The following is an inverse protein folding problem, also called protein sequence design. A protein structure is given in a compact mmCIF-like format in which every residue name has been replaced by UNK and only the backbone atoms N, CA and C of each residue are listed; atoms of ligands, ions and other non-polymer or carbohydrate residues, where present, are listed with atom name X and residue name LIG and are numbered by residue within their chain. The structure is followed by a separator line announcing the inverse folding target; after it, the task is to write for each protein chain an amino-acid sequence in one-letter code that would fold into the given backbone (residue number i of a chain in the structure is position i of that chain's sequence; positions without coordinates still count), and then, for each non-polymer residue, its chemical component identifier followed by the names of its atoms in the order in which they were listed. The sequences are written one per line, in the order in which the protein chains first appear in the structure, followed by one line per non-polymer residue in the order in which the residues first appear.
data_IF_495753511544
#
_entry.id   IF_495753511544
#
_cell.length_a   1.000
_cell.length_b   1.000
_cell.length_c   1.000
_cell.angle_alpha   90.00
_cell.angle_beta   90.00
_cell.angle_gamma   90.00
#
_symmetry.space_group_name_H-M   'P 1'
#
loop_
_entity.id
_entity.type
_entity.pdbx_description
1 polymer ?
#
# COMPACT_ATOMS: atom_id res chain seq x y z
N UNK A 1 -33.57 -0.83 36.40
CA UNK A 1 -33.54 -0.98 34.96
C UNK A 1 -31.98 -0.10 34.44
N UNK A 2 -31.65 -0.98 34.49
CA UNK A 2 -29.84 -0.41 34.11
C UNK A 2 -30.21 0.31 32.32
N UNK A 3 -30.34 1.52 32.18
CA UNK A 3 -30.03 2.65 30.96
C UNK A 3 -28.78 1.83 30.44
N UNK A 4 -28.77 1.18 28.76
CA UNK A 4 -27.79 1.12 28.09
C UNK A 4 -27.48 2.46 27.64
N UNK A 5 -26.43 2.84 27.76
CA UNK A 5 -25.55 4.18 27.02
C UNK A 5 -25.79 4.40 25.65
N UNK A 6 -25.72 5.30 25.35
CA UNK A 6 -26.88 5.35 23.89
C UNK A 6 -25.24 6.01 23.31
N UNK A 7 -25.36 4.86 22.10
CA UNK A 7 -24.34 4.60 21.26
C UNK A 7 -24.88 6.38 20.20
N UNK A 8 -24.13 7.37 20.04
CA UNK A 8 -24.66 8.58 19.63
C UNK A 8 -23.38 8.14 18.47
N UNK A 9 -23.77 7.65 17.34
CA UNK A 9 -23.47 7.29 16.18
C UNK A 9 -22.56 8.94 15.45
N UNK A 10 -21.13 8.64 16.20
CA UNK A 10 -19.94 9.97 16.05
C UNK A 10 -19.91 9.96 14.28
N UNK A 11 -20.33 11.67 14.03
CA UNK A 11 -20.29 12.15 12.68
C UNK A 11 -19.07 11.80 12.44
N UNK A 12 -18.43 11.22 10.89
CA UNK A 12 -16.97 11.84 10.33
C UNK A 12 -16.78 13.47 10.79
N UNK A 13 -15.56 13.13 11.87
CA UNK A 13 -15.28 14.70 11.83
C UNK A 13 -14.77 14.53 13.83
N UNK A 14 -15.35 13.95 14.42
CA UNK A 14 -15.52 13.64 15.94
C UNK A 14 -14.56 12.85 16.70
N UNK A 15 -14.07 11.99 15.63
CA UNK A 15 -12.71 10.93 15.80
C UNK A 15 -11.60 11.53 15.59
N UNK A 16 -10.96 11.63 17.13
CA UNK A 16 -9.84 12.21 17.04
C UNK A 16 -8.32 11.80 16.18
N UNK A 17 -8.84 10.52 15.48
CA UNK A 17 -7.94 9.70 14.92
C UNK A 17 -8.18 9.86 13.35
N UNK A 18 -8.45 10.62 12.88
CA UNK A 18 -9.50 10.84 10.73
C UNK A 18 -8.10 11.37 10.47
N UNK A 19 -7.38 12.30 10.75
CA UNK A 19 -6.03 12.60 10.08
C UNK A 19 -5.33 11.77 10.27
N UNK A 20 -4.36 11.03 11.48
CA UNK A 20 -3.93 9.88 10.94
C UNK A 20 -3.83 9.01 10.14
N UNK A 21 -5.02 8.67 10.24
CA UNK A 21 -5.78 7.63 9.40
C UNK A 21 -5.64 7.92 8.07
N UNK A 22 -6.09 9.19 7.90
CA UNK A 22 -5.90 9.63 6.37
C UNK A 22 -4.52 9.89 5.58
N UNK A 23 -3.62 9.81 6.65
CA UNK A 23 -2.11 10.07 6.28
C UNK A 23 -1.29 8.80 6.07
N UNK A 24 -1.88 8.06 6.94
CA UNK A 24 -1.31 6.44 7.02
C UNK A 24 -2.01 5.51 5.59
N UNK A 25 -3.31 5.79 5.34
CA UNK A 25 -4.09 4.94 3.96
C UNK A 25 -3.44 5.84 2.53
N UNK A 26 -3.38 7.61 2.77
CA UNK A 26 -2.24 7.70 1.44
C UNK A 26 -1.13 7.10 1.53
N UNK A 27 -0.01 7.50 2.66
CA UNK A 27 1.07 6.71 2.30
C UNK A 27 1.33 4.87 2.35
N UNK A 28 0.13 4.52 2.56
CA UNK A 28 0.51 2.85 1.82
C UNK A 28 -0.15 2.93 0.63
N UNK A 29 -0.85 3.53 0.54
CA UNK A 29 -1.61 4.42 -1.03
C UNK A 29 -0.16 4.02 -2.19
N UNK A 30 0.53 4.62 -2.01
CA UNK A 30 1.88 5.40 -2.09
C UNK A 30 2.77 4.56 -2.25
N UNK A 31 2.95 3.64 -1.27
CA UNK A 31 4.10 2.26 -1.28
C UNK A 31 3.11 1.45 -2.52
N UNK A 32 2.20 1.13 -2.70
CA UNK A 32 1.52 -0.23 -3.74
C UNK A 32 1.34 1.01 -4.84
N UNK A 33 1.41 1.97 -5.35
CA UNK A 33 1.55 2.53 -6.62
C UNK A 33 2.90 2.69 -7.12
N UNK A 34 3.55 3.45 -6.28
CA UNK A 34 4.77 3.83 -6.08
C UNK A 34 5.47 2.72 -6.60
N UNK A 35 5.47 1.45 -5.78
CA UNK A 35 6.45 0.42 -5.95
C UNK A 35 6.09 0.17 -7.22
N UNK A 36 4.92 0.01 -7.97
CA UNK A 36 4.90 -0.71 -9.11
C UNK A 36 5.26 0.21 -9.97
N UNK A 37 5.02 1.68 -9.99
CA UNK A 37 5.21 3.09 -11.24
C UNK A 37 7.33 2.66 -11.10
N UNK A 38 7.95 2.62 -10.05
CA UNK A 38 9.27 2.16 -9.86
C UNK A 38 9.75 0.65 -10.51
N UNK A 39 8.89 -0.13 -10.79
CA UNK A 39 9.26 -1.29 -11.48
C UNK A 39 9.29 -1.32 -12.44
N UNK A 40 8.43 0.15 -13.12
CA UNK A 40 8.32 0.23 -14.31
C UNK A 40 10.09 1.06 -14.19
N UNK A 41 9.91 1.95 -13.83
CA UNK A 41 11.57 2.82 -14.39
C UNK A 41 12.80 1.34 -14.21
N UNK A 42 12.76 0.75 -13.19
CA UNK A 42 14.26 -0.31 -13.17
C UNK A 42 14.02 -0.63 -14.15
N UNK A 43 12.68 -2.04 -14.72
CA UNK A 43 12.91 -2.46 -15.07
C UNK A 43 13.10 -1.78 -16.95
N UNK A 44 12.86 -1.22 -17.50
CA UNK A 44 12.69 -0.43 -18.62
C UNK A 44 13.81 0.29 -19.02
N UNK A 45 14.55 1.68 -17.82
CA UNK A 45 15.57 2.63 -17.67
C UNK A 45 16.71 2.27 -17.14
N UNK A 46 17.26 1.26 -16.56
CA UNK A 46 17.97 0.64 -15.70
C UNK A 46 18.92 -0.37 -16.36
N UNK A 47 20.11 -0.62 -15.48
CA UNK A 47 21.04 -2.02 -16.09
C UNK A 47 20.21 -3.31 -16.04
N UNK A 48 19.27 -3.14 -14.89
CA UNK A 48 18.40 -4.60 -14.73
C UNK A 48 17.68 -5.04 -15.91
N UNK A 49 17.50 -3.92 -17.36
CA UNK A 49 16.69 -4.86 -17.95
C UNK A 49 17.53 -6.04 -18.67
N UNK A 50 18.82 -5.89 -18.60
CA UNK A 50 19.43 -7.51 -19.17
C UNK A 50 19.18 -8.49 -18.45
N UNK A 51 18.08 -8.51 -16.97
CA UNK A 51 17.81 -10.18 -16.62
C UNK A 51 16.80 -10.67 -16.66
N UNK A 52 15.81 -9.37 -17.33
CA UNK A 52 14.93 -9.87 -17.79
C UNK A 52 14.60 -9.40 -19.23
N UNK A 53 15.06 -9.73 -20.37
CA UNK A 53 14.95 -9.17 -21.47
C UNK A 53 13.56 -9.12 -22.00
N UNK A 54 12.87 -7.93 -22.82
CA UNK A 54 11.72 -8.20 -23.69
C UNK A 54 11.78 -9.29 -24.57
N UNK A 55 10.73 -9.71 -25.13
CA UNK A 55 10.46 -10.76 -26.52
C UNK A 55 11.10 -9.96 -27.39
N UNK A 56 12.02 -10.62 -28.05
CA UNK A 56 12.32 -9.60 -29.52
C UNK A 56 11.52 -9.26 -30.54
N UNK A 57 11.67 -8.18 -30.65
CA UNK A 57 10.81 -7.19 -31.67
C UNK A 57 9.10 -6.71 -30.48
N UNK A 58 9.61 -6.69 -29.41
CA UNK A 58 8.40 -6.21 -28.23
C UNK A 58 8.72 -4.69 -27.85
N UNK A 59 8.03 -3.59 -28.28
CA UNK A 59 8.13 -2.47 -27.87
C UNK A 59 8.12 -2.27 -26.27
N UNK A 60 8.47 -1.71 -25.47
CA UNK A 60 8.68 -1.08 -24.09
C UNK A 60 6.84 -0.84 -23.64
N UNK A 61 5.93 -0.88 -22.83
CA UNK A 61 4.73 -0.63 -22.76
C UNK A 61 4.61 0.56 -22.39
N UNK A 62 3.95 0.88 -22.58
CA UNK A 62 3.29 2.67 -22.22
C UNK A 62 2.96 2.92 -20.89
N UNK A 63 3.65 3.95 -20.21
CA UNK A 63 3.64 4.45 -18.80
C UNK A 63 2.69 4.51 -18.30
N UNK A 64 1.62 4.85 -19.23
CA UNK A 64 0.28 5.24 -19.13
C UNK A 64 -0.46 3.97 -18.27
N UNK A 65 -0.43 2.79 -19.00
CA UNK A 65 -1.23 1.40 -18.57
C UNK A 65 -0.28 0.95 -17.08
N UNK A 66 1.04 1.74 -16.45
CA UNK A 66 1.85 0.76 -15.81
C UNK A 66 1.11 2.05 -14.77
N UNK A 67 0.75 3.25 -15.11
CA UNK A 67 -0.09 4.35 -14.19
C UNK A 67 -1.30 3.96 -13.68
N UNK A 68 -1.92 3.52 -14.74
CA UNK A 68 -3.70 3.11 -13.82
C UNK A 68 -3.38 1.85 -13.58
N UNK A 69 -2.15 0.58 -13.29
CA UNK A 69 -2.27 -0.80 -12.57
C UNK A 69 -1.49 -0.55 -11.20
N UNK A 70 -0.79 1.02 -10.96
CA UNK A 70 -0.46 1.30 -9.90
C UNK A 70 -2.04 1.80 -9.01
N UNK A 71 -2.68 2.71 -9.48
CA UNK A 71 -3.62 3.41 -8.96
C UNK A 71 -4.54 2.33 -8.75
N UNK A 72 -5.03 1.34 -9.50
CA UNK A 72 -4.95 0.33 -8.96
C UNK A 72 -5.04 -1.21 -7.88
N UNK A 73 -3.47 -0.64 -8.26
CA UNK A 73 -2.69 -1.67 -6.58
C UNK A 73 -3.09 -0.83 -5.48
N UNK A 74 -3.09 0.42 -5.38
CA UNK A 74 -3.19 1.40 -4.54
C UNK A 74 -5.05 1.41 -3.80
N UNK A 75 -5.30 1.39 -4.19
CA UNK A 75 -7.17 0.96 -4.28
C UNK A 75 -7.18 -0.43 -3.32
N UNK A 76 -6.72 -1.45 -4.29
CA UNK A 76 -6.60 -2.49 -3.60
C UNK A 76 -6.09 -3.17 -2.19
N UNK A 77 -4.76 -2.24 -2.28
CA UNK A 77 -4.23 -2.31 -1.34
C UNK A 77 -4.56 -1.85 0.19
N UNK A 78 -4.85 -0.71 -0.28
CA UNK A 78 -6.11 0.09 1.36
C UNK A 78 -6.66 -0.51 1.76
N UNK A 79 -7.62 -1.14 0.50
CA UNK A 79 -9.10 -1.92 0.86
C UNK A 79 -8.86 -3.15 1.41
N UNK A 80 -7.44 -3.87 1.33
CA UNK A 80 -7.56 -5.36 1.96
C UNK A 80 -6.80 -4.71 2.83
N UNK A 81 -5.83 -3.77 3.49
CA UNK A 81 -5.30 -3.26 4.98
C UNK A 81 -6.35 -2.85 5.54
N UNK A 82 -6.88 -2.32 5.26
CA UNK A 82 -8.63 -1.87 5.84
C UNK A 82 -9.30 -2.72 6.21
N UNK A 83 -9.52 -3.84 5.66
CA UNK A 83 -10.17 -4.79 5.79
C UNK A 83 -9.19 -6.02 6.64
N UNK A 84 -8.44 -6.08 6.91
CA UNK A 84 -6.86 -6.98 7.39
C UNK A 84 -7.19 -6.13 8.71
N UNK A 85 -7.78 -5.05 8.92
CA UNK A 85 -7.36 -4.01 10.24
C UNK A 85 -6.32 -3.77 10.47
N UNK A 86 -5.54 -3.21 9.49
CA UNK A 86 -3.75 -2.97 9.61
C UNK A 86 -4.36 -1.33 10.25
N UNK A 87 -5.31 -0.61 9.58
CA UNK A 87 -5.33 0.55 10.37
C UNK A 87 -6.01 1.10 11.05
N UNK A 88 -6.90 0.32 11.97
CA UNK A 88 -7.13 0.03 13.23
C UNK A 88 -5.91 -0.56 14.20
N UNK A 89 -5.11 -1.30 13.83
CA UNK A 89 -4.07 -2.07 14.72
C UNK A 89 -2.70 -0.80 14.99
N UNK A 90 -2.68 0.07 13.72
CA UNK A 90 -1.49 0.66 13.74
C UNK A 90 -2.03 2.56 14.23
N UNK A 91 -3.16 2.78 14.61
CA UNK A 91 -3.95 3.34 15.40
C UNK A 91 -4.33 3.48 16.78
N UNK A 92 -4.89 1.97 17.13
CA UNK A 92 -4.88 2.14 18.24
C UNK A 92 -3.97 1.81 18.99
N UNK A 93 -3.47 2.10 19.87
CA UNK A 93 -2.09 2.31 20.82
C UNK A 93 -1.76 0.48 21.10
N UNK A 94 -2.18 0.00 20.33
CA UNK A 94 -1.28 -1.30 20.01
C UNK A 94 -0.01 -1.13 19.30
N UNK A 95 0.75 -0.63 19.44
CA UNK A 95 2.13 0.13 19.40
C UNK A 95 3.04 -1.14 18.53
N UNK A 96 2.73 -2.50 18.54
CA UNK A 96 3.28 -3.94 18.06
C UNK A 96 2.47 -4.72 16.96
N UNK A 97 2.56 -3.34 15.92
CA UNK A 97 2.29 -4.44 14.75
C UNK A 97 3.09 -5.14 14.05
N UNK A 98 3.12 -6.20 14.26
CA UNK A 98 4.68 -7.31 13.84
C UNK A 98 4.99 -7.27 12.03
N UNK A 99 5.90 -6.61 12.34
CA UNK A 99 6.31 -6.49 10.52
C UNK A 99 6.10 -7.77 10.14
N UNK A 100 6.01 -9.08 10.43
CA UNK A 100 4.87 -10.13 9.49
C UNK A 100 3.79 -9.91 9.33
N UNK A 101 2.96 -8.86 9.78
CA UNK A 101 1.80 -8.88 9.18
C UNK A 101 1.44 -8.24 8.48
N UNK A 102 2.44 -7.18 7.94
CA UNK A 102 2.87 -6.17 6.82
C UNK A 102 2.76 -7.14 5.79
N UNK A 103 4.16 -7.89 6.14
CA UNK A 103 4.45 -8.72 5.21
C UNK A 103 3.50 -9.78 4.50
N UNK A 104 2.46 -10.29 5.23
CA UNK A 104 1.41 -11.09 5.05
C UNK A 104 0.04 -10.28 4.52
N UNK A 105 0.21 -8.69 4.49
CA UNK A 105 -0.73 -8.29 4.18
C UNK A 105 -0.26 -7.82 2.80
N UNK A 106 0.87 -7.28 2.41
CA UNK A 106 1.48 -6.98 0.71
C UNK A 106 1.33 -8.79 0.05
N UNK A 107 2.03 -9.66 0.63
CA UNK A 107 1.48 -10.74 -0.17
C UNK A 107 0.68 -11.23 -0.69
N UNK A 108 -0.87 -11.26 0.45
CA UNK A 108 -2.50 -10.95 0.19
C UNK A 108 -2.56 -10.23 -1.17
N UNK A 109 -2.10 -9.21 -1.05
CA UNK A 109 -2.60 -7.38 -2.17
C UNK A 109 -2.29 -8.23 -3.64
N UNK A 110 -0.79 -8.46 -3.23
CA UNK A 110 -0.27 -9.22 -4.52
C UNK A 110 -0.64 -10.35 -4.90
N UNK A 111 -1.43 -11.17 -4.24
CA UNK A 111 -2.16 -12.27 -4.79
C UNK A 111 -3.49 -11.64 -5.47
N UNK A 112 -3.82 -10.75 -5.05
CA UNK A 112 -4.99 -10.26 -5.65
C UNK A 112 -4.79 -9.42 -7.04
N UNK A 113 -3.71 -8.66 -6.67
CA UNK A 113 -3.22 -7.95 -8.24
C UNK A 113 -2.83 -9.08 -9.24
N UNK A 114 -2.39 -10.11 -9.18
CA UNK A 114 -1.86 -11.28 -9.95
C UNK A 114 -2.93 -11.90 -10.42
N UNK A 115 -4.15 -12.03 -9.85
CA UNK A 115 -5.11 -12.69 -10.23
C UNK A 115 -5.90 -11.69 -10.95
N UNK A 116 -6.31 -10.44 -10.44
CA UNK A 116 -6.58 -9.78 -11.64
C UNK A 116 -5.81 -9.38 -12.69
N UNK A 117 -4.90 -9.33 -12.67
CA UNK A 117 -3.89 -9.06 -14.00
C UNK A 117 -4.05 -9.96 -14.70
N UNK A 118 -4.32 -11.59 -14.15
CA UNK A 118 -4.40 -12.44 -15.35
C UNK A 118 -5.68 -12.32 -15.71
N UNK A 119 -6.97 -12.45 -14.79
CA UNK A 119 -8.11 -12.01 -15.68
C UNK A 119 -8.24 -11.00 -16.57
N UNK A 120 -7.25 -9.81 -16.65
CA UNK A 120 -7.72 -8.38 -17.81
C UNK A 120 -6.64 -9.10 -18.66
N UNK A 121 -5.83 -10.02 -19.28
CA UNK A 121 -5.38 -10.40 -20.34
C UNK A 121 -3.69 -9.59 -20.42
N UNK A 122 -3.75 -8.69 -19.33
CA UNK A 122 -2.76 -7.50 -19.61
C UNK A 122 -1.50 -7.99 -19.53
N UNK A 123 -0.36 -7.48 -20.80
CA UNK A 123 1.11 -7.80 -20.90
C UNK A 123 1.74 -7.56 -20.12
N UNK A 124 1.75 -7.19 -18.31
CA UNK A 124 2.51 -7.02 -17.53
C UNK A 124 3.31 -8.52 -17.33
N UNK A 125 4.47 -8.27 -17.79
CA UNK A 125 5.42 -9.50 -18.37
C UNK A 125 5.76 -9.80 -16.09
N UNK A 126 6.12 -10.87 -16.77
CA UNK A 126 6.50 -11.99 -14.97
C UNK A 126 7.40 -10.94 -14.19
N UNK A 127 8.86 -10.49 -14.95
CA UNK A 127 9.95 -10.13 -14.11
C UNK A 127 9.79 -8.46 -13.55
N UNK A 128 8.30 -7.54 -14.01
CA UNK A 128 8.01 -6.12 -13.56
C UNK A 128 6.76 -6.52 -12.49
N UNK A 129 6.55 -7.92 -12.17
CA UNK A 129 5.67 -8.24 -11.07
C UNK A 129 6.58 -8.66 -9.73
N UNK A 130 7.79 -9.38 -10.63
CA UNK A 130 9.15 -9.66 -8.93
C UNK A 130 9.05 -8.44 -8.83
N UNK A 131 9.99 -7.44 -9.47
CA UNK A 131 10.99 -6.30 -8.96
C UNK A 131 9.55 -5.16 -8.53
N UNK A 132 8.40 -5.15 -8.67
CA UNK A 132 7.41 -4.67 -8.02
C UNK A 132 7.18 -5.24 -6.91
N UNK A 133 6.78 -6.51 -6.64
CA UNK A 133 6.50 -7.60 -5.45
C UNK A 133 7.75 -6.98 -3.77
N UNK A 134 9.14 -7.00 -4.64
CA UNK A 134 10.24 -7.04 -3.71
C UNK A 134 10.81 -5.87 -3.43
N UNK A 135 10.18 -4.46 -4.65
CA UNK A 135 10.11 -3.07 -4.04
C UNK A 135 9.07 -2.94 -3.08
N UNK A 136 7.77 -3.43 -2.92
CA UNK A 136 6.63 -2.88 -2.47
C UNK A 136 7.22 -3.50 -0.57
N UNK A 137 7.90 -4.76 -0.50
CA UNK A 137 7.99 -4.59 0.84
C UNK A 137 9.29 -4.00 1.62
N UNK A 138 10.16 -3.57 1.10
CA UNK A 138 10.91 -2.60 2.05
C UNK A 138 10.48 -1.18 1.93
N UNK A 139 9.46 -0.96 0.88
CA UNK A 139 8.82 0.59 1.09
C UNK A 139 7.52 0.40 2.02
N UNK A 140 6.90 -0.62 2.05
CA UNK A 140 6.10 -0.92 3.38
C UNK A 140 6.63 -0.91 4.95
N UNK A 141 8.08 -1.41 4.89
CA UNK A 141 8.52 -1.70 6.35
C UNK A 141 8.71 0.29 6.57
N UNK A 142 9.70 0.81 5.47
CA UNK A 142 9.93 1.78 5.75
C UNK A 142 9.27 3.07 5.66
N UNK A 143 8.16 2.55 5.03
CA UNK A 143 6.71 3.71 5.52
C UNK A 143 6.20 3.47 6.82
N UNK A 144 6.14 2.13 7.13
CA UNK A 144 5.69 1.98 8.30
C UNK A 144 6.29 2.61 9.48
N UNK A 145 7.59 2.61 9.28
CA UNK A 145 8.82 3.48 10.66
C UNK A 145 8.53 4.77 10.66
N UNK A 146 8.56 5.65 9.11
CA UNK A 146 8.21 7.15 9.32
C UNK A 146 7.05 7.29 9.94
N UNK A 147 5.53 6.61 9.46
CA UNK A 147 4.60 7.08 9.87
C UNK A 147 4.84 6.75 11.28
N UNK A 148 5.50 5.58 12.01
CA UNK A 148 5.41 5.37 13.29
C UNK A 148 6.01 7.03 14.00
N UNK A 149 7.38 7.21 13.62
CA UNK A 149 8.17 8.19 13.86
C UNK A 149 7.12 9.84 13.87
N UNK A 150 6.07 10.00 12.57
CA UNK A 150 5.54 10.80 12.37
C UNK A 150 4.56 11.08 13.01
N UNK A 151 3.73 9.81 13.54
CA UNK A 151 2.44 9.98 14.44
C UNK A 151 3.35 10.64 16.15
N UNK A 152 4.48 9.42 16.60
CA UNK A 152 4.84 10.70 18.29
C UNK A 152 5.09 11.71 17.76
N UNK A 153 5.27 12.22 16.59
CA UNK A 153 6.02 13.15 16.70
C UNK A 153 4.54 14.54 16.55
N UNK A 154 3.40 13.90 16.03
CA UNK A 154 2.26 14.70 15.60
C UNK A 154 1.13 14.50 17.08
N UNK A 155 1.53 13.31 17.95
CA UNK A 155 0.97 13.57 19.29
C UNK A 155 1.88 14.30 20.34
N UNK A 156 3.02 14.26 20.40
CA UNK A 156 3.85 15.13 20.94
C UNK A 156 3.70 16.80 21.12
N UNK A 157 3.34 17.13 19.65
CA UNK A 157 2.91 18.51 19.10
C UNK A 157 1.36 18.80 19.28
N UNK A 158 0.41 17.80 19.77
CA UNK A 158 -0.93 18.20 20.23
C UNK A 158 -1.42 18.22 18.33
N UNK A 159 -0.93 17.75 17.83
CA UNK A 159 -1.58 18.27 16.01
C UNK A 159 -2.53 16.85 15.48
N UNK A 160 -3.80 16.84 15.22
CA UNK A 160 -4.83 16.70 14.45
C UNK A 160 -5.39 15.07 16.07
N UNK A 161 -5.28 15.85 17.14
CA UNK A 161 -6.01 15.54 18.06
C UNK A 161 -7.19 16.28 18.98
#
# INVERSE_FOLDING_TARGET
MDEKPTQIPRRFGDDPYWLPLLLLAFSDALVFAGSMWLAYVVRFYSPLEGLFPLQAGWDPPSFSLFFKFGLAAAIIGVAVFERLGFYRARIGMDRRVHILRIIFGVIVVNLILQAFLSLTATPLSRGTRIVAFCLTIPLAVLAHYFLKNAHHSMLRRGWGY
#
